data_IF_155015165287
#
_entry.id   IF_155015165287
#
_cell.length_a   1.000
_cell.length_b   1.000
_cell.length_c   1.000
_cell.angle_alpha   90.00
_cell.angle_beta   90.00
_cell.angle_gamma   90.00
#
_symmetry.space_group_name_H-M   'P 1'
#
loop_
_entity.id
_entity.type
_entity.pdbx_description
1 polymer ?
#
# COMPACT_ATOMS: atom_id res chain seq x y z
N UNK A 1 -47.43 -54.83 32.69
CA UNK A 1 -45.71 -54.81 31.43
C UNK A 1 -45.58 -53.01 31.74
N UNK A 2 -44.69 -52.68 32.06
CA UNK A 2 -44.50 -51.04 32.05
C UNK A 2 -44.24 -50.28 30.96
N UNK A 3 -44.99 -49.32 30.14
CA UNK A 3 -44.46 -48.66 28.88
C UNK A 3 -43.48 -47.68 28.78
N UNK A 4 -43.50 -47.47 30.25
CA UNK A 4 -42.42 -45.91 30.51
C UNK A 4 -41.16 -45.72 29.86
N UNK A 5 -40.52 -47.30 29.27
CA UNK A 5 -38.66 -46.95 28.99
C UNK A 5 -38.17 -46.33 28.11
N UNK A 6 -39.23 -46.38 26.63
CA UNK A 6 -39.09 -45.96 25.20
C UNK A 6 -38.88 -44.87 24.89
N UNK A 7 -39.72 -43.70 25.90
CA UNK A 7 -39.37 -42.42 25.51
C UNK A 7 -38.35 -41.62 25.98
N UNK A 8 -37.57 -42.37 26.93
CA UNK A 8 -36.40 -41.27 27.24
C UNK A 8 -34.94 -41.52 26.29
N UNK A 9 -35.27 -42.53 25.48
CA UNK A 9 -33.88 -42.95 24.93
C UNK A 9 -33.89 -42.02 23.77
N UNK A 10 -34.76 -41.99 22.86
CA UNK A 10 -35.09 -40.66 21.39
C UNK A 10 -34.59 -39.32 21.73
N UNK A 11 -34.40 -39.00 23.28
CA UNK A 11 -34.22 -37.69 23.33
C UNK A 11 -33.00 -37.51 23.79
N UNK A 12 -32.57 -38.58 24.02
CA UNK A 12 -30.49 -38.02 24.13
C UNK A 12 -29.44 -38.27 23.40
N UNK A 13 -30.33 -38.91 21.94
CA UNK A 13 -29.64 -39.26 20.68
C UNK A 13 -30.12 -38.07 19.61
N UNK A 14 -31.46 -37.80 19.57
CA UNK A 14 -31.53 -36.11 19.02
C UNK A 14 -31.01 -34.87 19.22
N UNK A 15 -30.61 -34.72 20.85
CA UNK A 15 -29.55 -33.42 21.30
C UNK A 15 -28.31 -34.23 21.02
N UNK A 16 -28.18 -35.02 20.97
CA UNK A 16 -26.16 -35.01 20.94
C UNK A 16 -26.22 -34.87 19.31
N UNK A 17 -26.93 -35.41 18.17
CA UNK A 17 -26.82 -34.90 16.82
C UNK A 17 -27.07 -34.07 16.50
N UNK A 18 -27.74 -32.79 16.90
CA UNK A 18 -28.18 -31.51 16.55
C UNK A 18 -26.48 -30.52 17.45
N UNK A 19 -26.23 -31.14 18.76
CA UNK A 19 -25.37 -30.40 18.93
C UNK A 19 -23.49 -30.92 18.45
N UNK A 20 -23.70 -32.16 17.35
CA UNK A 20 -22.55 -32.53 16.83
C UNK A 20 -22.69 -31.47 15.42
N UNK A 21 -24.06 -30.86 14.94
CA UNK A 21 -23.80 -30.59 13.51
C UNK A 21 -23.44 -29.19 13.64
N UNK A 22 -23.72 -28.73 14.63
CA UNK A 22 -23.87 -27.29 15.03
C UNK A 22 -22.49 -27.44 15.21
N UNK A 23 -21.42 -27.88 15.83
CA UNK A 23 -20.08 -28.04 16.31
C UNK A 23 -19.14 -28.27 14.87
N UNK A 24 -19.51 -29.40 13.92
CA UNK A 24 -18.94 -29.16 12.36
C UNK A 24 -19.39 -27.89 11.70
N UNK A 25 -20.19 -27.49 11.60
CA UNK A 25 -21.20 -25.62 11.16
C UNK A 25 -19.55 -24.78 11.67
N UNK A 26 -19.23 -24.81 12.86
CA UNK A 26 -18.58 -23.63 13.54
C UNK A 26 -17.44 -23.97 13.20
N UNK A 27 -16.54 -25.30 12.81
CA UNK A 27 -15.60 -25.72 13.03
C UNK A 27 -15.15 -25.49 10.85
N UNK A 28 -15.75 -25.95 10.39
CA UNK A 28 -16.04 -25.30 8.86
C UNK A 28 -16.09 -24.12 8.72
N UNK A 29 -16.39 -22.60 9.42
CA UNK A 29 -16.27 -21.53 9.15
C UNK A 29 -15.06 -21.01 9.39
N UNK A 30 -14.76 -21.57 10.72
CA UNK A 30 -12.98 -21.33 10.77
C UNK A 30 -12.18 -21.19 10.00
N UNK A 31 -12.27 -22.78 9.28
CA UNK A 31 -11.28 -22.99 8.40
C UNK A 31 -11.15 -22.09 6.95
N UNK A 32 -12.47 -21.82 6.71
CA UNK A 32 -12.20 -20.78 5.23
C UNK A 32 -12.30 -19.32 5.06
N UNK A 33 -11.34 -18.43 6.25
CA UNK A 33 -11.25 -17.26 6.70
C UNK A 33 -9.69 -16.88 6.57
N UNK A 34 -8.87 -18.16 6.54
CA UNK A 34 -7.62 -17.91 7.03
C UNK A 34 -7.36 -17.50 5.20
N UNK A 35 -7.48 -17.71 4.14
CA UNK A 35 -7.18 -17.81 3.09
C UNK A 35 -7.50 -16.56 1.95
N UNK A 36 -8.02 -15.92 3.12
CA UNK A 36 -8.78 -14.51 2.34
C UNK A 36 -7.72 -13.18 2.40
N UNK A 37 -7.18 -13.69 3.65
CA UNK A 37 -6.24 -12.49 4.16
C UNK A 37 -4.73 -12.66 2.90
N UNK A 38 -4.47 -13.72 3.24
CA UNK A 38 -2.83 -14.34 2.18
C UNK A 38 -3.26 -13.78 0.80
N UNK A 39 -4.14 -13.68 0.24
CA UNK A 39 -5.04 -13.34 -1.34
C UNK A 39 -4.60 -11.68 -1.22
N UNK A 40 -4.98 -10.98 -0.44
CA UNK A 40 -5.25 -9.90 -0.32
C UNK A 40 -3.66 -9.04 0.02
N UNK A 41 -3.10 -10.04 1.10
CA UNK A 41 -1.64 -9.39 0.93
C UNK A 41 -0.65 -9.92 -0.44
N UNK A 42 -0.87 -10.85 -0.63
CA UNK A 42 -0.19 -11.22 -2.76
C UNK A 42 -0.29 -10.26 -3.21
N UNK A 43 -2.04 -9.63 -3.43
CA UNK A 43 -2.02 -8.40 -4.71
C UNK A 43 -1.47 -7.61 -3.98
N UNK A 44 -1.35 -7.01 -3.06
CA UNK A 44 -1.00 -5.47 -2.43
C UNK A 44 0.67 -5.54 -2.71
N UNK A 45 1.53 -6.72 -2.55
CA UNK A 45 2.71 -6.80 -2.56
C UNK A 45 3.10 -6.95 -4.20
N UNK A 46 2.19 -7.49 -4.97
CA UNK A 46 2.01 -7.23 -6.76
C UNK A 46 1.82 -6.14 -7.00
N UNK A 47 0.77 -4.84 -6.56
CA UNK A 47 0.84 -4.09 -6.72
C UNK A 47 1.85 -2.97 -6.75
N UNK A 48 2.52 -3.13 -5.60
CA UNK A 48 3.40 -2.45 -5.35
C UNK A 48 4.94 -2.65 -6.21
N UNK A 49 5.15 -3.92 -6.23
CA UNK A 49 6.17 -4.00 -7.14
C UNK A 49 5.62 -3.78 -8.91
N UNK A 50 4.25 -4.05 -9.17
CA UNK A 50 4.10 -2.92 -10.54
C UNK A 50 3.92 -1.42 -10.99
N UNK A 51 3.49 -1.16 -9.49
CA UNK A 51 3.84 0.78 -9.47
C UNK A 51 5.36 0.89 -9.43
N UNK A 52 6.54 0.25 -8.50
CA UNK A 52 7.60 0.49 -8.28
C UNK A 52 8.59 0.18 -10.33
N UNK A 53 8.49 -0.98 -10.66
CA UNK A 53 8.92 -1.25 -12.01
C UNK A 53 8.19 -0.55 -13.04
N UNK A 54 7.42 -0.01 -13.07
CA UNK A 54 6.60 1.16 -13.91
C UNK A 54 7.13 2.63 -13.57
N UNK A 55 7.37 2.56 -12.45
CA UNK A 55 7.95 4.10 -12.19
C UNK A 55 9.80 4.01 -12.58
N UNK A 56 10.39 2.89 -12.52
CA UNK A 56 11.74 3.13 -12.92
C UNK A 56 11.81 2.85 -14.78
N UNK A 57 10.98 2.65 -15.08
CA UNK A 57 10.66 2.40 -16.59
C UNK A 57 11.25 4.09 -17.07
N UNK A 58 10.86 4.88 -15.83
CA UNK A 58 10.64 6.64 -16.83
C UNK A 58 11.95 6.78 -16.40
N UNK A 59 12.90 6.53 -15.63
CA UNK A 59 14.09 7.09 -14.90
C UNK A 59 14.85 7.68 -16.18
N UNK A 60 15.31 9.02 -16.01
CA UNK A 60 16.10 9.82 -17.26
C UNK A 60 15.16 10.78 -17.71
N UNK A 61 13.61 10.07 -17.82
CA UNK A 61 12.77 11.14 -18.37
C UNK A 61 13.31 13.12 -17.81
N UNK A 62 13.24 14.08 -18.64
CA UNK A 62 13.40 15.24 -17.96
C UNK A 62 12.00 15.65 -17.56
N UNK A 63 12.03 16.66 -16.16
CA UNK A 63 11.05 17.25 -15.70
C UNK A 63 10.86 18.40 -16.54
N UNK A 64 9.16 18.09 -16.36
CA UNK A 64 8.17 19.07 -17.28
C UNK A 64 7.16 19.32 -16.16
N UNK A 65 6.89 20.53 -15.75
CA UNK A 65 5.36 21.26 -14.84
C UNK A 65 4.38 20.47 -15.42
N UNK A 66 3.16 19.59 -14.89
CA UNK A 66 2.01 19.34 -15.73
C UNK A 66 2.36 18.19 -16.94
N UNK A 67 3.22 17.53 -16.84
CA UNK A 67 4.08 16.26 -17.55
C UNK A 67 3.61 15.09 -17.11
N UNK A 68 3.23 14.13 -18.27
CA UNK A 68 2.61 12.41 -17.84
C UNK A 68 3.33 11.69 -18.75
N UNK A 69 4.21 12.37 -19.36
CA UNK A 69 4.69 11.38 -21.07
C UNK A 69 6.28 11.50 -20.70
N UNK A 70 6.76 10.71 -21.49
CA UNK A 70 8.24 10.57 -21.64
C UNK A 70 9.24 11.57 -22.16
N UNK A 71 8.57 12.76 -22.87
CA UNK A 71 8.79 13.94 -23.38
C UNK A 71 9.38 15.02 -22.13
N UNK A 72 8.30 14.26 -20.92
CA UNK A 72 8.65 15.24 -19.59
C UNK A 72 7.66 14.86 -18.77
N UNK A 73 7.94 14.67 -17.51
CA UNK A 73 6.98 14.25 -15.81
C UNK A 73 7.37 15.53 -15.17
N UNK A 74 5.82 15.78 -14.39
CA UNK A 74 6.13 16.00 -12.78
C UNK A 74 6.82 15.28 -11.91
N UNK A 75 6.58 15.77 -10.28
CA UNK A 75 6.82 14.84 -9.12
C UNK A 75 5.70 13.99 -9.58
N UNK A 76 4.10 14.44 -9.17
CA UNK A 76 3.16 13.85 -9.00
C UNK A 76 2.75 13.44 -10.23
N UNK A 77 3.17 13.61 -11.61
CA UNK A 77 2.76 13.11 -12.88
C UNK A 77 3.30 11.41 -13.00
N UNK A 78 4.81 11.65 -12.45
CA UNK A 78 5.43 9.96 -12.56
C UNK A 78 4.61 9.15 -11.62
N UNK A 79 4.21 9.36 -10.48
CA UNK A 79 3.59 8.76 -9.97
C UNK A 79 1.73 8.18 -10.08
N UNK A 80 1.43 9.04 -10.50
CA UNK A 80 -0.05 8.99 -11.31
C UNK A 80 -0.25 8.38 -12.47
N UNK A 81 0.85 8.19 -13.77
CA UNK A 81 1.08 7.23 -14.23
C UNK A 81 1.63 5.59 -13.85
N UNK A 82 2.41 6.18 -13.28
CA UNK A 82 2.96 4.93 -12.45
C UNK A 82 1.69 3.62 -11.99
N UNK A 83 1.06 4.46 -11.37
CA UNK A 83 -0.17 3.98 -10.54
C UNK A 83 -1.09 3.47 -11.82
N UNK A 84 -1.38 4.06 -12.27
CA UNK A 84 -2.27 4.22 -13.75
C UNK A 84 -2.16 2.87 -14.18
N UNK A 85 -0.95 2.66 -14.70
CA UNK A 85 0.43 1.17 -15.50
C UNK A 85 -0.19 0.07 -14.30
N UNK A 86 -0.16 0.14 -13.05
CA UNK A 86 -0.91 -0.76 -12.46
C UNK A 86 -2.33 -1.46 -12.14
N UNK A 87 -3.09 -0.46 -12.73
CA UNK A 87 -4.41 -0.50 -12.72
C UNK A 87 -5.36 0.01 -11.31
N UNK A 88 -3.98 1.49 -10.87
CA UNK A 88 -4.51 1.93 -9.51
C UNK A 88 -4.90 3.42 -9.93
N UNK A 89 -6.06 4.26 -9.10
CA UNK A 89 -6.22 5.69 -9.16
C UNK A 89 -5.38 6.44 -8.14
N UNK A 90 -4.41 7.40 -8.49
CA UNK A 90 -3.94 8.40 -7.71
C UNK A 90 -4.24 9.86 -8.12
N UNK A 91 -4.78 10.69 -7.22
CA UNK A 91 -4.93 11.99 -7.28
C UNK A 91 -3.48 12.96 -8.32
N UNK A 92 -4.25 13.78 -8.96
CA UNK A 92 -3.14 14.27 -10.14
C UNK A 92 -2.09 14.94 -9.40
N UNK A 93 -2.61 16.24 -8.10
CA UNK A 93 -1.51 16.94 -7.35
C UNK A 93 -0.79 15.57 -6.16
N UNK A 94 0.43 16.43 -5.98
CA UNK A 94 1.40 15.97 -4.68
C UNK A 94 0.35 16.39 -3.49
N UNK A 95 -0.23 17.95 -3.31
CA UNK A 95 -1.15 18.23 -2.46
C UNK A 95 -2.13 17.26 -2.02
N UNK A 96 -2.96 16.90 -3.20
CA UNK A 96 -4.22 15.64 -2.91
C UNK A 96 -3.70 14.13 -2.32
N UNK A 97 -2.28 13.76 -3.26
CA UNK A 97 -1.97 12.33 -2.74
C UNK A 97 -1.62 12.45 -1.61
N UNK A 98 -0.96 13.64 -1.03
CA UNK A 98 -1.04 13.56 0.62
C UNK A 98 -1.99 13.86 1.40
N UNK A 99 -3.03 13.37 1.31
CA UNK A 99 -4.30 13.22 1.91
C UNK A 99 -4.55 11.74 1.70
N UNK A 100 -4.48 11.08 1.22
CA UNK A 100 -4.85 9.64 0.80
C UNK A 100 -4.27 8.49 1.63
N UNK A 101 -4.87 7.28 1.79
CA UNK A 101 -3.83 6.64 2.71
C UNK A 101 -4.19 6.88 4.33
N UNK A 102 -2.97 6.40 4.91
CA UNK A 102 -2.39 6.17 6.43
C UNK A 102 -1.21 6.96 6.51
N UNK A 103 -1.09 7.96 8.08
CA UNK A 103 0.06 8.19 7.97
C UNK A 103 1.43 7.34 8.32
N UNK A 104 2.37 7.61 7.72
CA UNK A 104 3.39 6.21 8.21
C UNK A 104 4.84 6.93 8.59
N UNK A 105 5.38 6.74 10.07
CA UNK A 105 6.79 7.44 10.48
C UNK A 105 7.48 7.24 9.44
N UNK A 106 8.63 8.21 9.66
CA UNK A 106 9.65 7.71 8.49
C UNK A 106 10.86 6.57 8.83
N UNK A 107 10.55 5.84 9.77
CA UNK A 107 11.34 4.60 10.50
C UNK A 107 10.55 3.50 10.21
N UNK A 108 8.92 3.51 9.79
CA UNK A 108 8.22 2.64 9.25
C UNK A 108 8.00 2.67 7.71
N UNK A 109 8.91 3.35 6.90
CA UNK A 109 8.49 3.02 5.93
C UNK A 109 8.84 1.78 4.92
N UNK A 110 8.06 1.33 3.75
CA UNK A 110 8.17 0.03 3.14
C UNK A 110 8.24 0.27 1.58
N UNK A 111 8.55 -0.08 0.94
CA UNK A 111 8.86 -0.36 -0.31
C UNK A 111 7.01 0.55 -0.96
N UNK A 112 6.51 1.01 -1.82
CA UNK A 112 5.52 1.37 -1.94
C UNK A 112 4.37 2.89 -1.64
N UNK A 113 5.32 3.54 -0.21
CA UNK A 113 5.02 4.29 -0.01
C UNK A 113 5.11 5.72 -0.60
N UNK A 114 4.32 6.64 -0.09
CA UNK A 114 4.73 8.03 -0.98
C UNK A 114 5.01 9.04 0.47
N UNK A 115 6.23 9.73 -0.02
CA UNK A 115 7.19 10.81 0.67
C UNK A 115 7.09 11.76 0.20
N UNK A 116 6.71 13.20 0.92
CA UNK A 116 6.16 14.26 0.31
C UNK A 116 7.20 15.45 1.08
N UNK A 117 7.72 16.56 0.34
CA UNK A 117 8.70 17.21 0.51
C UNK A 117 8.60 19.09 0.59
N UNK A 118 8.85 19.33 1.10
CA UNK A 118 8.70 20.97 1.04
C UNK A 118 9.78 21.78 0.12
N UNK A 119 10.14 21.20 -0.79
CA UNK A 119 11.39 21.51 -1.85
C UNK A 119 11.03 23.13 -2.28
N UNK A 120 10.36 23.80 -1.98
CA UNK A 120 10.53 25.67 -2.31
C UNK A 120 10.58 26.58 -0.68
N UNK A 121 10.85 27.60 -1.03
CA UNK A 121 11.10 28.39 -0.14
C UNK A 121 10.16 28.42 1.20
N UNK A 122 9.01 27.90 0.87
CA UNK A 122 7.71 27.49 1.62
C UNK A 122 8.04 26.33 2.53
N UNK A 123 8.53 26.44 4.20
CA UNK A 123 8.64 24.43 4.74
C UNK A 123 7.59 24.05 4.92
N UNK A 124 6.23 24.41 5.06
CA UNK A 124 5.32 23.58 5.34
C UNK A 124 4.23 23.44 4.27
N UNK A 125 4.87 23.90 3.20
CA UNK A 125 3.97 23.33 1.99
C UNK A 125 4.63 22.09 0.95
N UNK A 126 3.55 21.20 0.94
CA UNK A 126 3.85 20.38 0.26
C UNK A 126 3.91 20.67 -1.35
N UNK A 127 5.52 20.67 -1.97
CA UNK A 127 5.52 20.92 -3.39
C UNK A 127 6.14 19.87 -4.01
N UNK A 128 6.58 18.88 -3.43
CA UNK A 128 7.21 17.86 -3.91
C UNK A 128 6.96 16.08 -3.26
N UNK A 129 6.85 14.98 -4.00
CA UNK A 129 6.19 13.96 -3.56
C UNK A 129 7.41 12.80 -4.41
N UNK A 130 7.60 12.00 -4.07
CA UNK A 130 8.45 10.35 -4.71
C UNK A 130 8.01 9.57 -3.93
N UNK A 131 8.26 8.36 -4.66
CA UNK A 131 7.75 6.97 -4.29
C UNK A 131 8.90 6.07 -3.21
N UNK A 132 8.58 5.27 -2.72
CA UNK A 132 9.71 4.66 -1.83
C UNK A 132 10.11 3.22 -2.55
N UNK A 133 10.85 2.71 -3.03
CA UNK A 133 11.41 1.76 -4.17
C UNK A 133 11.74 0.58 -3.08
N UNK A 134 12.43 1.14 -1.93
CA UNK A 134 13.60 0.24 -1.47
C UNK A 134 14.26 0.71 -0.07
N UNK A 135 14.08 -0.19 0.72
CA UNK A 135 14.47 0.09 2.45
C UNK A 135 15.37 -1.38 2.79
N UNK A 136 16.75 -0.62 2.39
CA UNK A 136 18.01 -1.44 2.91
C UNK A 136 18.19 -1.56 4.49
N UNK A 137 18.32 -0.17 4.92
CA UNK A 137 18.76 0.08 6.20
C UNK A 137 17.99 1.53 6.74
N UNK A 138 18.34 2.05 8.45
CA UNK A 138 17.83 3.26 8.66
C UNK A 138 18.30 4.45 7.88
N UNK A 139 19.36 4.31 7.45
CA UNK A 139 20.27 5.62 6.86
C UNK A 139 20.26 5.14 5.10
N UNK A 140 19.46 3.96 4.36
CA UNK A 140 19.57 3.76 3.19
C UNK A 140 17.83 3.72 3.02
N UNK A 141 17.33 4.41 2.41
CA UNK A 141 15.54 4.45 1.71
C UNK A 141 16.42 5.25 0.48
N UNK A 142 15.85 4.18 -0.62
CA UNK A 142 15.48 4.51 -1.73
C UNK A 142 14.26 5.07 -2.10
N UNK A 143 13.97 5.98 -2.99
CA UNK A 143 12.70 6.62 -3.82
C UNK A 143 12.92 6.94 -4.53
N UNK A 144 11.68 6.96 -5.84
CA UNK A 144 12.24 7.55 -7.11
C UNK A 144 11.06 8.85 -6.96
N UNK A 145 11.74 9.95 -7.77
CA UNK A 145 11.09 11.04 -7.85
C UNK A 145 11.44 11.85 -9.51
N UNK A 146 11.04 12.97 -9.93
CA UNK A 146 11.00 13.74 -10.73
C UNK A 146 11.29 14.92 -10.61
N UNK A 147 13.24 14.96 -10.22
CA UNK A 147 14.04 15.98 -10.14
C UNK A 147 13.60 17.42 -10.98
N UNK A 148 13.97 18.52 -10.63
CA UNK A 148 13.63 19.64 -11.83
C UNK A 148 14.67 19.54 -12.32
N UNK A 149 15.64 18.82 -11.90
CA UNK A 149 17.32 19.47 -12.70
C UNK A 149 17.31 18.16 -13.60
N UNK A 150 17.44 16.88 -12.99
CA UNK A 150 17.82 16.12 -13.59
C UNK A 150 16.62 14.78 -14.25
N UNK A 151 15.73 15.06 -14.08
CA UNK A 151 14.29 14.36 -14.28
C UNK A 151 14.15 13.28 -13.44
N UNK A 152 13.76 12.11 -13.61
CA UNK A 152 13.60 11.26 -13.02
C UNK A 152 14.76 9.79 -12.61
N UNK A 153 14.87 9.78 -11.51
CA UNK A 153 15.83 9.51 -11.06
C UNK A 153 15.38 8.81 -9.41
N UNK A 154 16.39 7.86 -8.99
CA UNK A 154 16.15 7.16 -7.29
C UNK A 154 17.39 8.20 -6.69
N UNK A 155 17.00 8.03 -5.70
CA UNK A 155 17.87 8.67 -4.70
C UNK A 155 17.74 8.19 -3.38
N UNK A 156 18.36 8.57 -2.76
CA UNK A 156 18.37 8.33 -0.58
C UNK A 156 17.51 9.23 -0.11
N UNK A 157 16.53 9.02 0.35
CA UNK A 157 15.70 9.73 1.50
C UNK A 157 16.35 10.29 2.59
N UNK A 158 17.23 9.47 3.27
CA UNK A 158 17.78 9.47 4.36
C UNK A 158 19.49 10.98 4.15
N UNK A 159 19.94 11.05 2.73
CA UNK A 159 20.59 12.47 2.68
C UNK A 159 19.93 13.58 3.35
N UNK A 160 21.27 14.24 3.74
CA UNK A 160 20.70 15.81 4.87
C UNK A 160 19.83 16.63 3.82
N UNK A 161 20.09 16.63 2.62
CA UNK A 161 18.95 17.64 2.03
C UNK A 161 17.56 16.99 1.82
N UNK A 162 17.47 16.06 1.73
CA UNK A 162 15.84 15.27 1.53
C UNK A 162 15.30 15.38 3.44
N UNK A 163 16.25 14.96 3.95
CA UNK A 163 15.70 14.94 5.35
C UNK A 163 15.44 16.43 6.10
N UNK A 164 15.76 17.78 5.52
CA UNK A 164 15.82 18.63 5.84
C UNK A 164 14.38 19.38 5.27
N UNK A 165 13.95 19.15 4.55
CA UNK A 165 12.83 19.12 3.23
C UNK A 165 11.30 18.10 3.57
N UNK A 166 11.74 16.79 4.70
CA UNK A 166 10.77 15.70 4.81
C UNK A 166 9.59 16.43 5.48
N UNK A 167 8.25 16.72 4.88
CA UNK A 167 7.09 16.66 5.78
C UNK A 167 6.27 15.64 6.33
N UNK A 168 6.30 14.41 5.85
CA UNK A 168 5.20 13.17 6.04
C UNK A 168 5.32 12.58 4.59
N UNK A 169 4.86 11.20 5.48
CA UNK A 169 4.47 10.15 4.30
C UNK A 169 3.20 9.15 5.10
N UNK A 170 2.67 9.28 2.95
CA UNK A 170 1.20 8.14 3.81
C UNK A 170 2.07 6.56 2.75
N UNK A 171 0.91 6.20 3.39
CA UNK A 171 0.52 4.60 2.49
C UNK A 171 -0.65 4.17 2.43
N UNK A 172 -0.78 4.53 0.68
CA UNK A 172 -2.03 4.09 0.14
C UNK A 172 -2.73 3.15 0.31
N UNK A 173 -4.38 3.39 0.22
CA UNK A 173 -4.59 2.10 0.81
C UNK A 173 -4.80 0.70 0.26
N UNK A 174 -4.80 0.56 -1.40
CA UNK A 174 -4.67 0.23 -2.35
C UNK A 174 -3.54 -0.86 -2.56
N UNK A 175 -2.29 -0.48 -1.67
CA UNK A 175 -0.91 -1.00 -1.60
C UNK A 175 -0.67 -1.75 -0.14
#
# INVERSE_FOLDING_TARGET
>A
MNSAGLKEQGSKYFLGFIGKLSFYFIFVLLVNSSCVGVKKAKQRDQNIQKVISSAKTYVGTPYRFGGLTRAGMDCSGLLVISFKEAGLDLPRTSKEQSKIGKGVAIYELKPGDLVFFAAGKRRREITHVGLVTEVRSKDDVQFIHASTKLGVMETNLMADYFKKIFIKARRPPYL
#
